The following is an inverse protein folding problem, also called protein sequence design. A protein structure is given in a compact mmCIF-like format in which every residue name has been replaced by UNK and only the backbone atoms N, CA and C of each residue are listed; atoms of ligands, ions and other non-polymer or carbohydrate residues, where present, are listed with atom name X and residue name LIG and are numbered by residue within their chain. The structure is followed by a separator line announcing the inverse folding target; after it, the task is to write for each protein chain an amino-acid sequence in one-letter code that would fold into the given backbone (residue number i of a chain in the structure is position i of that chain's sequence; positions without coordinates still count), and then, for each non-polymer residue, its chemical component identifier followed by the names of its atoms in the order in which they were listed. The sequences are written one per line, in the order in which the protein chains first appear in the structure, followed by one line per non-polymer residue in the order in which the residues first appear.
data_IF_803362697635
#
_entry.id   IF_803362697635
#
_cell.length_a   1.000
_cell.length_b   1.000
_cell.length_c   1.000
_cell.angle_alpha   90.00
_cell.angle_beta   90.00
_cell.angle_gamma   90.00
#
_symmetry.space_group_name_H-M   'P 1'
#
loop_
_entity.id
_entity.type
_entity.pdbx_description
1 polymer ?
#
# COMPACT_ATOMS: atom_id res chain seq x y z
N UNK A 1 -13.23 13.94 -41.99
CA UNK A 1 -13.51 14.06 -40.24
C UNK A 1 -14.84 12.73 -39.81
N UNK A 2 -14.32 11.87 -39.80
CA UNK A 2 -15.26 10.94 -39.11
C UNK A 2 -15.70 11.06 -37.80
N UNK A 3 -16.86 11.11 -37.25
CA UNK A 3 -17.32 11.88 -35.66
C UNK A 3 -17.02 10.27 -35.20
N UNK A 4 -15.98 9.71 -34.77
CA UNK A 4 -15.57 8.29 -34.01
C UNK A 4 -16.39 9.01 -32.53
N UNK A 5 -17.53 9.08 -32.51
CA UNK A 5 -17.96 9.00 -30.98
C UNK A 5 -17.38 7.13 -30.71
N UNK A 6 -16.45 7.22 -30.16
CA UNK A 6 -15.47 6.06 -29.81
C UNK A 6 -15.70 6.07 -28.39
N UNK A 7 -15.55 5.14 -27.33
CA UNK A 7 -16.19 5.11 -25.83
C UNK A 7 -14.10 5.01 -25.51
N UNK A 8 -13.93 6.39 -25.54
CA UNK A 8 -12.57 6.81 -24.76
C UNK A 8 -12.71 6.63 -23.58
N UNK A 9 -11.49 6.13 -22.60
CA UNK A 9 -11.35 5.95 -21.30
C UNK A 9 -11.90 6.83 -20.74
N UNK A 10 -11.94 8.02 -20.56
CA UNK A 10 -11.83 9.31 -20.31
C UNK A 10 -13.33 9.87 -20.21
N UNK A 11 -14.27 8.92 -20.93
CA UNK A 11 -15.61 9.02 -21.08
C UNK A 11 -16.83 8.12 -20.84
N UNK A 12 -16.41 7.14 -20.57
CA UNK A 12 -16.99 5.85 -19.69
C UNK A 12 -16.44 5.60 -18.38
N UNK A 13 -17.66 4.90 -17.65
CA UNK A 13 -17.11 4.40 -16.45
C UNK A 13 -17.19 2.87 -16.41
N UNK A 14 -16.17 2.34 -15.45
CA UNK A 14 -16.27 0.65 -15.50
C UNK A 14 -17.37 0.32 -15.98
N UNK A 15 -17.45 -0.71 -16.80
CA UNK A 15 -19.13 -1.46 -17.06
C UNK A 15 -19.51 -2.40 -15.14
N UNK A 16 -18.44 -2.77 -14.71
CA UNK A 16 -19.17 -3.27 -13.47
C UNK A 16 -20.18 -2.82 -12.43
N UNK A 17 -21.28 -3.60 -12.16
CA UNK A 17 -22.45 -2.67 -11.13
C UNK A 17 -22.06 -1.55 -10.46
N UNK A 18 -22.19 -0.75 -9.87
CA UNK A 18 -21.74 0.45 -8.75
C UNK A 18 -22.16 -0.17 -7.56
N UNK A 19 -23.23 -1.36 -7.66
CA UNK A 19 -23.14 -1.99 -6.41
C UNK A 19 -22.04 -2.50 -5.82
N UNK A 20 -21.56 -3.51 -6.99
CA UNK A 20 -20.28 -4.31 -6.94
C UNK A 20 -19.26 -4.11 -5.95
N UNK A 21 -18.78 -2.75 -6.84
CA UNK A 21 -17.50 -2.04 -6.69
C UNK A 21 -17.46 -1.41 -5.04
N UNK A 22 -18.86 -0.82 -4.68
CA UNK A 22 -19.28 -0.16 -3.39
C UNK A 22 -18.73 -1.01 -2.81
N UNK A 23 -19.13 -2.51 -2.85
CA UNK A 23 -19.15 -3.76 -1.67
C UNK A 23 -17.64 -4.04 -1.30
N UNK A 24 -16.77 -4.09 -2.73
CA UNK A 24 -15.56 -4.55 -2.69
C UNK A 24 -14.93 -3.58 -2.23
N UNK A 25 -14.67 -2.18 -2.50
CA UNK A 25 -14.13 -0.96 -1.81
C UNK A 25 -14.58 -1.05 -0.29
N UNK A 26 -15.98 -0.95 0.48
CA UNK A 26 -16.00 -1.08 1.60
C UNK A 26 -15.24 -2.29 2.65
N UNK A 27 -15.68 -3.58 2.36
CA UNK A 27 -15.38 -4.66 2.53
C UNK A 27 -14.11 -4.91 2.63
N UNK A 28 -12.91 -3.79 2.07
CA UNK A 28 -11.57 -4.52 1.75
C UNK A 28 -10.62 -3.19 2.94
N UNK A 29 -10.92 -1.84 2.50
CA UNK A 29 -11.03 -0.65 3.34
C UNK A 29 -11.05 -0.72 4.72
N UNK A 30 -12.66 -0.94 5.16
CA UNK A 30 -12.65 -0.83 6.34
C UNK A 30 -11.75 -1.94 7.11
N UNK A 31 -11.29 -3.50 6.82
CA UNK A 31 -9.97 -3.78 7.83
C UNK A 31 -8.70 -3.38 7.02
N UNK A 32 -8.42 -2.91 6.57
CA UNK A 32 -6.99 -2.18 6.20
C UNK A 32 -7.03 -1.47 7.09
N UNK A 33 -8.00 -0.12 7.20
CA UNK A 33 -7.53 0.91 7.83
C UNK A 33 -7.15 0.76 9.33
N UNK A 34 -7.91 -0.74 9.80
CA UNK A 34 -7.47 -1.08 11.43
C UNK A 34 -6.35 -1.92 11.22
N UNK A 35 -6.35 -2.63 9.89
CA UNK A 35 -4.64 -3.19 9.99
C UNK A 35 -3.62 -2.15 10.15
N UNK A 36 -3.87 -1.37 9.34
CA UNK A 36 -2.87 -0.05 9.16
C UNK A 36 -2.82 0.82 10.24
N UNK A 37 -3.86 0.91 11.03
CA UNK A 37 -3.63 1.85 12.57
C UNK A 37 -2.88 1.19 13.79
N UNK A 38 -3.66 -0.44 13.78
CA UNK A 38 -2.63 -1.17 14.15
C UNK A 38 -1.20 -1.39 14.29
N UNK A 39 -0.52 -1.72 12.97
CA UNK A 39 0.90 -1.53 12.67
C UNK A 39 0.99 -0.05 12.63
N UNK A 40 1.08 0.82 12.37
CA UNK A 40 1.50 2.23 12.70
C UNK A 40 1.35 2.38 14.17
N UNK A 41 0.67 1.56 14.91
CA UNK A 41 0.53 1.72 16.71
C UNK A 41 1.94 1.07 17.37
N UNK A 42 2.11 -0.05 17.00
CA UNK A 42 2.76 -1.04 17.05
C UNK A 42 4.74 -0.39 16.79
N UNK A 43 4.20 -0.17 15.68
CA UNK A 43 5.68 0.36 15.08
C UNK A 43 6.54 1.77 15.51
N UNK A 44 5.31 2.72 16.05
CA UNK A 44 5.51 3.89 16.39
C UNK A 44 5.72 3.45 18.21
N UNK A 45 5.33 2.96 18.70
CA UNK A 45 5.55 2.79 20.43
C UNK A 45 6.99 2.13 20.61
N UNK A 46 6.95 0.92 20.13
CA UNK A 46 8.29 0.28 20.61
C UNK A 46 8.95 1.03 20.13
N UNK A 47 9.98 1.26 21.07
CA UNK A 47 11.11 1.99 20.94
C UNK A 47 12.17 1.29 20.06
N UNK A 48 12.26 0.14 20.36
CA UNK A 48 13.05 -0.78 19.46
C UNK A 48 12.46 -1.03 17.89
N UNK A 49 11.23 -1.31 17.34
CA UNK A 49 10.84 -0.70 15.97
C UNK A 49 10.92 0.46 15.74
N UNK A 50 10.66 1.19 16.20
CA UNK A 50 10.92 2.72 15.98
C UNK A 50 12.48 2.99 15.50
N UNK A 51 13.47 2.46 16.45
CA UNK A 51 14.95 2.70 15.48
C UNK A 51 15.53 1.90 14.62
N UNK A 52 14.90 0.67 14.61
CA UNK A 52 15.16 0.48 13.06
C UNK A 52 15.13 0.97 11.29
N UNK A 53 15.87 1.45 11.10
CA UNK A 53 15.54 2.12 9.80
C UNK A 53 14.73 1.68 8.76
N UNK A 54 14.84 0.22 8.45
CA UNK A 54 13.76 -0.35 7.65
C UNK A 54 12.67 -0.04 7.65
N UNK A 55 11.83 0.63 9.64
CA UNK A 55 10.53 0.83 9.61
C UNK A 55 10.64 2.18 9.37
N UNK A 56 11.36 2.87 9.30
CA UNK A 56 10.77 3.77 9.06
C UNK A 56 10.44 4.09 7.41
N UNK A 57 10.98 3.66 6.48
CA UNK A 57 10.31 3.62 5.39
C UNK A 57 9.22 3.11 4.76
N UNK A 58 8.65 2.22 6.08
CA UNK A 58 7.13 1.01 6.42
C UNK A 58 6.24 1.96 7.08
N UNK A 59 6.67 2.51 7.86
CA UNK A 59 5.62 3.78 8.59
C UNK A 59 5.58 4.79 7.64
N UNK A 60 6.68 5.50 6.64
CA UNK A 60 5.92 6.74 6.18
C UNK A 60 4.80 5.81 4.76
N UNK A 61 5.25 4.93 4.15
CA UNK A 61 4.42 4.10 3.24
C UNK A 61 3.01 3.66 4.08
N UNK A 62 3.21 3.23 5.35
CA UNK A 62 1.51 2.84 5.67
C UNK A 62 0.67 4.63 6.16
N UNK A 63 1.66 5.29 6.27
CA UNK A 63 0.67 6.78 6.74
C UNK A 63 0.26 7.22 5.48
N UNK A 64 1.18 7.22 4.11
CA UNK A 64 0.61 7.78 2.93
C UNK A 64 -0.62 7.20 2.41
N UNK A 65 -0.20 5.45 2.54
CA UNK A 65 -1.96 4.43 2.42
C UNK A 65 -2.95 4.82 3.10
N UNK A 66 -2.55 5.12 4.39
CA UNK A 66 -3.68 5.46 5.59
C UNK A 66 -4.41 6.47 5.39
N UNK A 67 -3.72 7.93 4.85
CA UNK A 67 -4.08 9.06 4.37
C UNK A 67 -4.70 8.86 3.12
N UNK A 68 -4.31 8.27 2.28
CA UNK A 68 -5.88 7.85 0.77
C UNK A 68 -6.62 6.96 0.84
N UNK A 69 -6.46 5.80 2.17
CA UNK A 69 -7.87 5.13 2.28
C UNK A 69 -8.79 6.43 2.93
N UNK A 70 -8.29 7.17 3.99
CA UNK A 70 -9.14 7.79 4.86
C UNK A 70 -9.72 9.15 3.86
N UNK A 71 -9.06 9.47 2.70
CA UNK A 71 -9.52 10.86 2.34
C UNK A 71 -10.12 9.73 0.76
N UNK A 72 -9.47 9.26 -0.03
CA UNK A 72 -9.74 8.69 -1.47
C UNK A 72 -11.26 7.33 -1.83
N UNK A 73 -11.19 6.67 -0.99
CA UNK A 73 -12.15 6.01 -0.69
C UNK A 73 -13.42 5.97 -0.42
N UNK A 74 -13.53 7.03 0.47
CA UNK A 74 -14.87 7.29 0.99
C UNK A 74 -15.22 8.03 -0.31
N UNK A 75 -14.06 9.31 -1.01
CA UNK A 75 -15.17 9.93 -2.27
C UNK A 75 -15.50 8.97 -3.20
N UNK A 76 -14.59 8.13 -3.73
CA UNK A 76 -14.99 7.54 -4.51
C UNK A 76 -16.38 6.22 -4.34
N UNK A 77 -16.72 5.82 -2.42
CA UNK A 77 -17.40 5.31 -2.08
C UNK A 77 -19.06 6.35 -2.42
N UNK A 78 -19.00 7.71 -2.29
CA UNK A 78 -19.32 8.40 -2.49
C UNK A 78 -20.33 8.83 -3.90
N UNK A 79 -19.28 9.07 -4.53
CA UNK A 79 -19.39 9.50 -6.05
C UNK A 79 -20.11 8.07 -6.55
N UNK A 80 -19.88 6.35 -6.07
CA UNK A 80 -20.48 5.79 -6.54
C UNK A 80 -21.87 5.62 -6.17
N UNK A 81 -22.42 6.19 -4.83
CA UNK A 81 -23.39 5.92 -3.98
C UNK A 81 -24.67 7.19 -4.89
N UNK A 82 -23.70 7.81 -5.13
CA UNK A 82 -24.81 9.43 -5.64
C UNK A 82 -24.39 9.74 -7.58
N UNK A 83 -23.70 8.72 -8.10
CA UNK A 83 -23.39 9.13 -9.61
C UNK A 83 -22.77 10.26 -9.71
N UNK A 84 -22.32 10.91 -9.27
CA UNK A 84 -21.79 12.46 -9.35
C UNK A 84 -20.76 13.40 -8.17
N UNK A 85 -19.81 13.90 -8.51
CA UNK A 85 -18.97 14.12 -7.57
C UNK A 85 -19.65 15.33 -7.24
N UNK A 86 -19.60 15.33 -5.61
CA UNK A 86 -20.18 16.23 -5.55
C UNK A 86 -18.95 17.43 -3.53
N UNK A 87 -19.11 18.37 -3.65
CA UNK A 87 -19.44 19.08 -4.50
C UNK A 87 -19.34 19.26 -5.69
N UNK A 88 -20.01 19.35 -6.96
CA UNK A 88 -19.50 20.00 -8.23
C UNK A 88 -18.79 20.94 -8.54
N UNK A 89 -17.78 21.29 -7.52
CA UNK A 89 -16.67 22.33 -7.90
C UNK A 89 -15.42 22.09 -8.48
N UNK A 90 -14.66 22.61 -8.97
CA UNK A 90 -13.28 22.30 -9.47
C UNK A 90 -12.20 22.09 -8.66
N UNK A 91 -12.31 23.03 -7.58
CA UNK A 91 -11.21 22.87 -6.63
C UNK A 91 -11.71 21.01 -5.87
N UNK A 92 -12.45 20.33 -5.53
CA UNK A 92 -13.09 19.29 -5.20
C UNK A 92 -11.86 18.57 -6.17
N UNK A 93 -12.13 18.38 -7.50
CA UNK A 93 -11.20 17.49 -8.48
C UNK A 93 -10.22 17.55 -8.53
N UNK A 94 -9.63 19.12 -8.04
CA UNK A 94 -7.60 19.09 -8.22
C UNK A 94 -7.58 18.72 -6.55
N UNK A 95 -7.93 18.70 -5.97
CA UNK A 95 -7.96 17.92 -4.35
C UNK A 95 -7.87 16.68 -4.78
N UNK A 96 -9.17 16.08 -5.31
CA UNK A 96 -9.03 14.37 -5.13
C UNK A 96 -7.93 14.01 -6.13
N UNK A 97 -7.77 14.47 -7.40
CA UNK A 97 -6.66 14.15 -8.70
C UNK A 97 -5.12 14.27 -7.80
N UNK A 98 -4.79 15.36 -6.64
CA UNK A 98 -3.72 15.51 -5.77
C UNK A 98 -3.86 14.44 -4.92
N UNK A 99 -4.78 13.75 -4.26
CA UNK A 99 -5.06 12.92 -3.07
C UNK A 99 -4.47 11.41 -4.29
N UNK A 100 -5.31 10.88 -5.41
CA UNK A 100 -5.54 10.11 -6.42
C UNK A 100 -3.64 9.50 -7.21
N UNK A 101 -3.49 10.38 -7.32
CA UNK A 101 -2.53 10.28 -8.16
C UNK A 101 -1.35 11.10 -7.42
N UNK A 102 -1.25 11.68 -7.10
CA UNK A 102 0.13 12.56 -6.06
C UNK A 102 0.65 11.26 -4.99
N UNK A 103 -0.57 11.25 -4.30
CA UNK A 103 -0.33 9.82 -3.17
C UNK A 103 0.17 8.71 -3.89
N UNK A 104 -0.78 8.48 -4.60
CA UNK A 104 -0.60 6.67 -5.28
C UNK A 104 1.01 7.21 -5.88
N UNK A 105 1.41 7.77 -6.91
CA UNK A 105 3.15 7.59 -7.17
C UNK A 105 4.32 8.16 -6.45
N UNK A 106 3.99 8.86 -5.27
CA UNK A 106 4.18 8.91 -4.45
C UNK A 106 4.63 7.39 -3.41
N UNK A 107 3.79 6.42 -3.31
CA UNK A 107 4.22 5.11 -2.94
C UNK A 107 5.00 4.54 -3.93
N UNK A 108 5.21 4.47 -5.34
CA UNK A 108 5.68 4.35 -6.03
C UNK A 108 7.23 4.41 -6.03
N UNK A 109 7.75 5.71 -5.90
CA UNK A 109 8.57 6.66 -5.79
C UNK A 109 9.44 5.98 -4.65
N UNK A 110 8.91 5.73 -3.06
CA UNK A 110 9.28 5.52 -1.86
C UNK A 110 9.43 4.52 -2.06
N UNK A 111 8.99 2.94 -3.10
CA UNK A 111 9.07 1.86 -2.94
C UNK A 111 10.19 1.43 -3.60
N UNK A 112 10.10 2.19 -4.77
CA UNK A 112 11.48 2.34 -5.54
C UNK A 112 12.90 2.44 -5.05
N UNK A 113 12.91 3.78 -4.41
CA UNK A 113 14.01 4.29 -3.39
C UNK A 113 14.38 3.32 -2.11
N UNK A 114 13.16 2.21 -1.73
CA UNK A 114 13.02 1.48 -0.73
C UNK A 114 13.79 -0.09 -1.30
N UNK A 115 13.69 -0.06 -2.39
CA UNK A 115 14.38 -1.25 -2.96
C UNK A 115 15.72 -1.02 -3.33
N UNK A 116 16.48 0.13 -3.47
CA UNK A 116 18.02 0.32 -3.41
C UNK A 116 18.11 0.24 -2.23
N UNK A 117 17.62 1.18 -1.30
CA UNK A 117 17.91 1.27 0.01
C UNK A 117 18.08 -0.40 0.39
N UNK A 118 17.35 -0.63 0.57
CA UNK A 118 17.45 -2.46 1.25
C UNK A 118 18.54 -3.11 0.70
N UNK A 119 18.83 -2.94 -0.42
CA UNK A 119 20.64 -3.50 -1.14
C UNK A 119 21.64 -3.16 -0.53
N UNK A 120 21.55 -1.25 -0.55
CA UNK A 120 22.48 -0.64 0.41
C UNK A 120 22.60 -1.51 1.98
N UNK A 121 21.44 -1.19 2.85
CA UNK A 121 21.67 -1.84 4.18
C UNK A 121 22.27 -2.96 4.11
N UNK A 122 21.35 -4.16 3.23
CA UNK A 122 22.30 -5.21 3.45
C UNK A 122 23.33 -6.32 3.15
N UNK A 123 24.18 -5.33 2.39
CA UNK A 123 25.42 -5.49 1.79
C UNK A 123 26.65 -4.43 1.67
N UNK A 124 25.99 -3.36 2.35
CA UNK A 124 26.92 -2.49 2.22
C UNK A 124 26.94 -1.40 3.85
N UNK A 125 27.01 -2.78 4.83
CA UNK A 125 26.71 -1.77 6.33
C UNK A 125 27.60 -0.91 6.83
N UNK A 126 28.59 -0.70 6.10
CA UNK A 126 29.46 0.82 6.35
C UNK A 126 29.33 1.60 5.61
N UNK A 127 27.95 1.93 4.71
CA UNK A 127 27.68 3.07 4.46
C UNK A 127 26.21 3.84 5.40
N UNK A 128 26.21 2.96 6.42
CA UNK A 128 24.79 3.47 7.52
C UNK A 128 25.33 3.27 8.66
N UNK A 129 26.42 2.82 8.91
CA UNK A 129 27.42 3.06 10.13
C UNK A 129 27.26 3.87 11.35
N UNK A 130 27.65 5.34 10.72
CA UNK A 130 27.56 6.63 11.14
C UNK A 130 26.12 7.73 10.94
N UNK A 131 25.78 8.46 12.00
CA UNK A 131 24.44 9.08 11.87
C UNK A 131 24.87 10.10 10.97
N UNK A 132 25.63 10.54 10.38
CA UNK A 132 25.79 11.73 8.92
C UNK A 132 25.76 10.74 8.00
N UNK A 133 26.56 8.94 7.78
CA UNK A 133 25.92 8.78 6.36
C UNK A 133 24.89 8.55 6.19
N UNK A 134 24.00 7.47 7.72
CA UNK A 134 22.69 7.50 7.60
C UNK A 134 21.81 8.43 6.97
N UNK A 135 22.25 9.63 7.46
CA UNK A 135 21.32 10.94 7.18
C UNK A 135 21.37 10.97 5.81
N UNK A 136 22.17 10.82 5.05
CA UNK A 136 22.99 10.70 3.73
C UNK A 136 22.29 10.03 2.50
N UNK A 137 22.50 8.85 3.32
CA UNK A 137 21.28 7.73 2.95
C UNK A 137 20.33 7.06 2.91
N UNK A 138 19.54 7.24 4.04
CA UNK A 138 18.44 6.61 4.16
C UNK A 138 17.26 8.15 4.40
N UNK A 139 17.46 8.99 5.16
CA UNK A 139 16.65 10.10 5.45
C UNK A 139 16.59 11.39 4.68
N UNK A 140 17.58 11.43 4.34
CA UNK A 140 17.90 12.41 2.56
C UNK A 140 16.83 12.08 1.80
N UNK A 141 16.90 11.20 0.81
CA UNK A 141 16.58 10.59 -0.19
C UNK A 141 14.72 10.40 0.00
N UNK A 142 14.82 9.76 1.14
CA UNK A 142 13.67 9.87 1.64
C UNK A 142 12.31 11.30 1.71
N UNK A 143 12.92 12.21 2.40
CA UNK A 143 12.67 13.41 2.30
C UNK A 143 12.61 14.48 1.00
N UNK A 144 13.65 14.12 0.24
CA UNK A 144 13.61 14.66 -0.98
C UNK A 144 12.72 14.40 -1.76
N UNK A 145 12.07 12.95 -2.49
CA UNK A 145 11.35 12.02 -2.63
C UNK A 145 10.03 12.43 -2.42
N UNK A 146 10.20 13.06 -1.24
CA UNK A 146 8.31 13.13 -0.59
C UNK A 146 8.19 14.71 -0.93
N UNK A 147 9.19 16.00 -0.96
CA UNK A 147 9.10 17.40 -0.78
C UNK A 147 8.86 17.60 -2.58
N UNK A 148 9.41 16.34 -3.53
CA UNK A 148 9.49 16.61 -5.06
C UNK A 148 8.10 16.08 -5.40
N UNK A 149 7.85 15.29 -5.01
CA UNK A 149 6.24 14.75 -5.34
C UNK A 149 4.85 15.64 -4.60
N UNK A 150 5.40 16.10 -3.43
CA UNK A 150 4.12 16.96 -3.23
C UNK A 150 4.43 18.55 -4.11
N UNK A 151 6.23 18.86 -4.16
CA UNK A 151 5.70 20.25 -5.12
C UNK A 151 5.30 19.92 -6.23
N UNK A 152 6.02 18.69 -7.14
CA UNK A 152 5.51 18.41 -8.65
C UNK A 152 4.01 18.48 -8.96
N UNK A 153 3.21 17.52 -7.88
CA UNK A 153 1.77 17.52 -8.26
C UNK A 153 1.25 18.48 -7.76
N UNK A 154 1.44 19.49 -6.85
CA UNK A 154 0.80 20.73 -7.15
C UNK A 154 0.90 21.72 -8.05
N UNK A 155 2.31 21.39 -8.47
CA UNK A 155 2.67 22.43 -9.20
C UNK A 155 1.54 22.03 -10.88
N UNK A 156 1.80 20.87 -11.15
CA UNK A 156 1.16 20.23 -12.38
C UNK A 156 -0.55 20.52 -12.01
N UNK A 157 -0.82 19.84 -11.36
CA UNK A 157 -2.40 19.78 -10.71
C UNK A 157 -3.26 21.23 -10.89
N UNK A 158 -1.93 21.90 -10.22
CA UNK A 158 -3.26 23.44 -9.98
C UNK A 158 -2.49 24.56 -10.92
N UNK A 159 -1.25 24.44 -11.95
CA UNK A 159 -1.06 25.08 -12.53
C UNK A 159 -0.38 24.37 -13.81
N UNK A 160 -1.77 23.59 -14.68
CA UNK A 160 -1.25 23.10 -15.79
C UNK A 160 -0.92 24.01 -16.86
N UNK A 161 0.01 23.71 -17.85
CA UNK A 161 -0.15 24.57 -18.75
C UNK A 161 -1.11 24.08 -19.96
N UNK A 162 -2.44 23.68 -19.91
CA UNK A 162 -3.55 23.60 -20.34
C UNK A 162 -4.74 23.55 -19.54
N UNK A 163 -5.86 23.60 -20.16
CA UNK A 163 -7.29 23.90 -19.59
C UNK A 163 -7.52 22.70 -19.43
N UNK A 164 -8.23 21.98 -18.28
CA UNK A 164 -8.44 21.14 -17.37
C UNK A 164 -10.41 21.15 -17.83
N UNK A 165 -10.66 19.88 -18.03
CA UNK A 165 -12.01 19.36 -18.63
C UNK A 165 -12.74 18.60 -17.50
N UNK A 166 -13.38 18.92 -16.62
CA UNK A 166 -14.09 18.57 -15.16
C UNK A 166 -15.87 17.59 -15.60
N UNK A 167 -15.56 16.51 -15.58
CA UNK A 167 -16.64 15.46 -16.00
C UNK A 167 -17.15 14.94 -14.67
N UNK A 168 -17.63 15.92 -13.68
CA UNK A 168 -18.34 15.09 -12.78
C UNK A 168 -19.27 13.97 -12.61
N UNK A 169 -19.67 13.62 -13.48
CA UNK A 169 -20.89 12.35 -13.63
C UNK A 169 -19.20 11.19 -13.86
N UNK A 170 -18.03 11.52 -13.98
CA UNK A 170 -17.10 10.26 -14.08
C UNK A 170 -16.47 10.24 -12.96
N UNK A 171 -15.98 8.84 -12.46
CA UNK A 171 -14.99 8.76 -11.13
C UNK A 171 -13.92 9.40 -11.13
N UNK A 172 -13.34 10.24 -10.30
CA UNK A 172 -11.97 10.94 -9.88
C UNK A 172 -12.39 12.17 -11.43
N UNK A 173 -13.47 12.50 -11.40
CA UNK A 173 -13.57 13.56 -12.34
C UNK A 173 -12.84 13.25 -13.94
N UNK A 174 -13.37 12.25 -13.99
CA UNK A 174 -12.77 11.55 -15.51
C UNK A 174 -11.31 11.04 -15.54
N UNK A 175 -10.59 11.10 -13.99
CA UNK A 175 -9.36 10.11 -14.06
C UNK A 175 -8.22 10.42 -15.24
N UNK A 176 -8.52 12.04 -15.49
CA UNK A 176 -7.50 12.16 -16.54
C UNK A 176 -7.09 13.78 -16.78
N UNK A 177 -6.36 14.07 -15.67
CA UNK A 177 -5.84 15.86 -15.64
C UNK A 177 -5.67 15.86 -16.92
N UNK A 178 -5.63 17.14 -17.01
CA UNK A 178 -4.92 17.88 -18.60
C UNK A 178 -3.64 17.15 -19.18
N UNK A 179 -2.16 17.81 -17.92
CA UNK A 179 -1.15 17.18 -17.78
C UNK A 179 -0.69 16.12 -18.43
N UNK A 180 -1.28 15.06 -18.08
CA UNK A 180 -1.25 13.53 -18.57
C UNK A 180 -1.33 13.35 -20.74
N UNK A 181 -2.18 14.55 -21.36
CA UNK A 181 -2.06 14.76 -22.30
C UNK A 181 -1.12 15.72 -22.82
N UNK A 182 -0.52 16.75 -22.43
CA UNK A 182 0.99 17.24 -22.64
C UNK A 182 1.91 16.48 -23.19
N UNK A 183 2.75 16.73 -23.91
CA UNK A 183 3.65 15.80 -24.68
C UNK A 183 4.63 15.55 -23.70
N UNK A 184 5.10 16.60 -23.01
CA UNK A 184 6.55 16.20 -21.87
C UNK A 184 6.05 16.10 -20.84
N UNK A 185 4.60 16.37 -20.06
CA UNK A 185 4.56 16.22 -18.73
C UNK A 185 3.76 14.81 -18.57
N UNK A 186 2.99 14.64 -19.79
CA UNK A 186 2.70 13.05 -19.72
C UNK A 186 3.45 12.22 -19.83
N UNK A 187 4.58 12.34 -20.84
CA UNK A 187 6.23 11.56 -20.66
C UNK A 187 6.64 11.40 -19.42
N UNK A 188 6.48 12.51 -18.95
CA UNK A 188 7.06 12.30 -17.48
C UNK A 188 7.09 11.47 -16.48
N UNK A 189 5.24 11.89 -16.70
CA UNK A 189 4.28 11.04 -15.56
C UNK A 189 4.42 8.97 -15.92
N UNK A 190 4.32 9.28 -16.88
CA UNK A 190 4.14 7.56 -17.71
C UNK A 190 5.41 6.96 -17.32
N UNK A 191 6.54 7.85 -17.65
CA UNK A 191 8.12 7.59 -18.19
C UNK A 191 9.02 7.74 -17.06
N UNK A 192 9.08 8.40 -16.19
CA UNK A 192 9.76 8.71 -14.55
C UNK A 192 8.96 8.07 -13.99
N UNK A 193 7.32 8.77 -13.54
CA UNK A 193 6.86 8.02 -12.60
C UNK A 193 6.18 6.59 -12.77
N UNK A 194 5.45 6.30 -13.65
CA UNK A 194 5.19 5.11 -13.97
C UNK A 194 6.61 3.85 -14.20
N UNK A 195 7.44 3.78 -15.65
CA UNK A 195 7.77 2.65 -15.93
C UNK A 195 9.03 2.61 -15.54
N UNK A 196 10.18 3.92 -15.31
CA UNK A 196 11.27 3.64 -14.74
C UNK A 196 11.46 3.72 -12.83
N UNK A 197 10.19 3.96 -12.30
CA UNK A 197 9.90 3.49 -10.98
C UNK A 197 9.57 1.87 -11.05
N UNK A 198 8.97 1.60 -11.74
CA UNK A 198 8.54 0.22 -11.84
C UNK A 198 9.63 -0.81 -11.82
N UNK A 199 10.43 -0.11 -13.02
CA UNK A 199 11.98 -0.82 -13.55
C UNK A 199 12.87 -1.27 -12.57
N UNK A 200 12.85 0.04 -11.41
CA UNK A 200 13.83 -0.17 -10.20
C UNK A 200 13.86 -0.65 -9.20
N UNK A 201 12.18 -1.24 -9.23
CA UNK A 201 11.40 -1.69 -8.29
C UNK A 201 11.82 -3.33 -8.43
N UNK A 202 11.42 -3.46 -9.80
CA UNK A 202 11.99 -5.06 -10.64
C UNK A 202 13.19 -5.32 -10.12
N UNK A 203 13.92 -4.57 -10.73
CA UNK A 203 15.26 -4.73 -10.92
C UNK A 203 16.18 -4.69 -9.32
N UNK A 204 16.06 -4.10 -8.40
CA UNK A 204 16.71 -4.10 -7.23
C UNK A 204 15.95 -5.14 -6.65
N UNK A 205 14.48 -5.52 -6.25
CA UNK A 205 13.48 -6.99 -5.98
C UNK A 205 14.55 -8.21 -6.39
N UNK A 206 14.47 -8.14 -7.89
CA UNK A 206 15.28 -9.43 -8.40
C UNK A 206 16.58 -9.73 -7.85
N UNK A 207 17.22 -8.62 -7.86
CA UNK A 207 18.89 -8.77 -7.55
C UNK A 207 18.93 -8.67 -6.35
N UNK A 208 18.68 -7.98 -5.55
CA UNK A 208 18.35 -8.02 -3.99
C UNK A 208 17.86 -10.04 -3.68
N UNK A 209 17.01 -10.78 -4.35
CA UNK A 209 16.73 -12.32 -4.38
C UNK A 209 17.64 -12.95 -4.84
N UNK A 210 18.42 -12.47 -5.85
CA UNK A 210 19.65 -13.40 -6.27
C UNK A 210 20.89 -13.43 -5.50
N UNK A 211 21.39 -12.39 -5.16
CA UNK A 211 21.93 -12.03 -3.78
C UNK A 211 21.98 -12.89 -2.55
N UNK A 212 20.89 -12.71 -2.02
CA UNK A 212 20.28 -13.43 -1.00
C UNK A 212 20.64 -14.64 -1.12
N UNK A 213 20.48 -15.52 -1.95
CA UNK A 213 20.20 -16.35 -2.53
C UNK A 213 21.86 -17.54 -2.34
N UNK A 214 22.74 -16.47 -3.05
CA UNK A 214 23.90 -16.66 -3.46
C UNK A 214 24.67 -16.41 -2.31
N UNK A 215 24.31 -15.90 -1.37
CA UNK A 215 25.03 -15.74 0.01
C UNK A 215 24.84 -16.61 1.00
N UNK A 216 23.74 -17.34 1.11
CA UNK A 216 22.98 -18.53 1.92
C UNK A 216 24.03 -19.94 0.88
N UNK A 217 24.25 -19.35 0.24
CA UNK A 217 25.03 -20.96 -0.67
C UNK A 217 26.41 -21.22 -0.79
N UNK A 218 26.84 -19.81 -0.31
CA UNK A 218 28.27 -19.71 0.01
C UNK A 218 28.50 -19.53 1.32
N UNK A 219 28.29 -19.42 1.94
CA UNK A 219 28.58 -18.43 3.65
C UNK A 219 27.64 -19.53 4.18
N UNK A 220 27.82 -20.86 4.86
CA UNK A 220 27.43 -21.98 5.92
C UNK A 220 27.15 -20.99 7.23
N UNK A 221 27.71 -19.76 7.35
CA UNK A 221 28.18 -19.38 8.76
C UNK A 221 27.07 -18.99 9.61
N UNK A 222 26.81 -19.01 10.75
CA UNK A 222 26.14 -18.16 11.43
C UNK A 222 25.62 -16.53 11.12
N UNK A 223 25.19 -16.17 10.41
CA UNK A 223 24.65 -15.11 9.66
C UNK A 223 22.73 -14.81 9.92
N UNK A 224 22.46 -13.41 10.96
CA UNK A 224 21.57 -13.32 11.30
C UNK A 224 20.26 -13.69 10.34
N UNK A 225 20.43 -14.96 9.80
CA UNK A 225 19.85 -15.11 8.74
C UNK A 225 17.72 -14.76 8.95
N UNK A 226 17.51 -15.37 10.16
CA UNK A 226 16.26 -14.99 10.26
C UNK A 226 15.68 -13.86 10.31
N UNK A 227 16.24 -12.60 11.05
CA UNK A 227 16.18 -11.87 10.98
C UNK A 227 15.57 -11.09 9.15
N UNK A 228 16.97 -11.23 8.56
CA UNK A 228 17.13 -10.57 7.30
C UNK A 228 16.31 -11.21 6.17
N UNK A 229 16.01 -12.19 6.63
CA UNK A 229 14.78 -12.92 5.48
C UNK A 229 13.44 -12.70 5.74
N UNK A 230 13.31 -12.21 7.39
CA UNK A 230 11.83 -11.45 7.22
C UNK A 230 11.94 -10.06 6.69
N UNK A 231 12.62 -9.33 7.08
CA UNK A 231 12.72 -8.17 5.71
C UNK A 231 12.90 -8.00 4.54
N UNK A 232 13.44 -9.18 3.83
CA UNK A 232 13.16 -9.20 2.59
C UNK A 232 12.05 -10.20 1.74
N UNK A 233 11.24 -11.02 2.51
CA UNK A 233 10.18 -11.26 2.59
C UNK A 233 9.22 -10.02 2.31
N UNK A 234 9.44 -9.18 3.48
CA UNK A 234 8.55 -8.41 3.23
C UNK A 234 8.60 -7.36 2.00
N UNK A 235 9.65 -6.50 1.72
CA UNK A 235 9.73 -5.83 0.75
C UNK A 235 9.55 -6.64 -0.78
N UNK A 236 9.74 -7.92 -0.89
CA UNK A 236 9.63 -8.76 -1.84
C UNK A 236 8.23 -9.19 -2.56
N UNK A 237 7.29 -9.10 -1.24
CA UNK A 237 5.80 -9.49 -1.40
C UNK A 237 5.09 -7.96 -1.31
N UNK A 238 5.46 -6.55 -0.87
CA UNK A 238 5.26 -5.53 -1.20
C UNK A 238 5.48 -5.06 -2.85
N UNK A 239 6.56 -5.47 -3.44
CA UNK A 239 6.84 -5.39 -4.58
C UNK A 239 5.85 -6.17 -6.09
N UNK A 240 6.03 -7.28 -5.40
CA UNK A 240 5.17 -8.45 -6.35
C UNK A 240 3.66 -7.69 -6.23
N UNK A 241 3.27 -7.27 -4.60
CA UNK A 241 1.50 -6.83 -5.14
C UNK A 241 1.74 -5.20 -6.03
N UNK A 242 3.05 -4.71 -5.96
CA UNK A 242 2.69 -3.50 -6.72
C UNK A 242 2.86 -3.77 -8.10
N UNK A 243 3.66 -4.62 -8.95
CA UNK A 243 3.86 -5.10 -10.15
C UNK A 243 2.86 -5.89 -10.52
N UNK A 244 2.24 -6.51 -9.53
CA UNK A 244 0.97 -7.64 -9.85
C UNK A 244 -0.55 -6.84 -10.51
N UNK A 245 -0.49 -5.72 -10.38
CA UNK A 245 -1.72 -4.89 -9.87
C UNK A 245 -1.08 -3.85 -11.19
N UNK A 246 -0.03 -2.73 -11.40
CA UNK A 246 0.14 -1.73 -11.54
C UNK A 246 1.42 -2.62 -13.15
N UNK A 247 1.49 -3.40 -13.35
CA UNK A 247 1.79 -3.73 -14.11
C UNK A 247 1.02 -3.17 -15.99
N UNK A 248 -0.27 -4.12 -15.64
CA UNK A 248 -1.34 -4.01 -16.83
C UNK A 248 -1.72 -3.01 -16.82
N UNK A 249 -1.54 -1.96 -16.19
CA UNK A 249 -1.82 -0.15 -16.51
C UNK A 249 -1.01 0.55 -16.99
N UNK A 250 0.40 0.02 -16.21
CA UNK A 250 1.73 0.08 -17.04
C UNK A 250 1.48 0.07 -18.87
N UNK A 251 1.26 -1.55 -19.46
CA UNK A 251 1.08 -2.12 -20.44
C UNK A 251 0.80 -1.63 -21.51
N UNK A 252 -0.63 -1.16 -20.95
CA UNK A 252 -1.83 -0.10 -21.81
C UNK A 252 -1.19 1.35 -21.95
N UNK A 253 -0.62 1.94 -21.11
CA UNK A 253 -0.18 3.34 -21.38
C UNK A 253 0.85 3.00 -22.27
N UNK A 254 1.75 2.18 -22.08
CA UNK A 254 2.74 1.83 -22.96
C UNK A 254 1.88 1.52 -24.85
N UNK A 255 1.13 0.88 -24.58
CA UNK A 255 0.61 0.22 -25.80
C UNK A 255 0.09 1.35 -26.72
N UNK A 256 -0.39 2.55 -25.98
CA UNK A 256 -1.24 3.67 -26.25
C UNK A 256 -0.17 4.63 -27.17
N UNK A 257 1.19 4.68 -26.01
CA UNK A 257 2.27 5.54 -26.52
C UNK A 257 2.93 5.14 -27.91
N UNK A 258 2.33 3.90 -28.14
CA UNK A 258 3.07 3.37 -29.49
C UNK A 258 2.09 3.21 -30.66
N UNK A 259 1.07 4.30 -30.11
CA UNK A 259 -0.03 4.34 -31.34
C UNK A 259 -1.13 3.32 -31.22
N UNK A 260 -1.40 2.60 -29.87
CA UNK A 260 -2.46 1.77 -30.02
C UNK A 260 -3.97 3.11 -29.85
N UNK A 261 -4.98 2.59 -30.68
CA UNK A 261 -5.91 3.45 -30.48
C UNK A 261 -6.57 3.60 -29.33
N UNK A 262 -7.07 4.41 -28.85
CA UNK A 262 -7.98 4.98 -27.42
C UNK A 262 -9.13 4.65 -27.11
N UNK A 263 -9.89 3.64 -28.38
CA UNK A 263 -11.06 2.82 -28.02
C UNK A 263 -10.42 1.47 -27.67
N UNK A 264 -9.39 0.99 -27.90
CA UNK A 264 -9.20 -0.59 -27.61
C UNK A 264 -8.86 -0.66 -26.62
N UNK A 265 -9.22 -1.51 -25.80
CA UNK A 265 -9.22 -2.13 -24.48
C UNK A 265 -9.11 -1.04 -23.17
N UNK A 266 -10.30 -0.45 -23.56
CA UNK A 266 -11.11 0.77 -22.71
C UNK A 266 -11.22 0.09 -21.34
N UNK A 267 -12.54 -0.73 -21.71
CA UNK A 267 -12.82 -1.71 -20.50
C UNK A 267 -11.76 -2.08 -19.60
N UNK A 268 -11.18 -3.02 -20.24
CA UNK A 268 -9.79 -3.66 -19.61
C UNK A 268 -8.77 -2.34 -18.82
N UNK A 269 -8.74 -1.29 -19.45
CA UNK A 269 -7.94 -0.34 -19.30
C UNK A 269 -8.71 0.29 -17.58
N UNK A 270 -10.06 -0.26 -17.21
CA UNK A 270 -10.62 1.22 -16.51
C UNK A 270 -10.29 0.04 -15.83
N UNK A 271 -10.90 -1.65 -15.76
CA UNK A 271 -10.56 -2.23 -14.54
C UNK A 271 -9.17 -2.71 -13.80
N UNK A 272 -7.85 -2.36 -14.57
CA UNK A 272 -6.82 -2.63 -14.17
C UNK A 272 -6.67 -0.70 -13.36
N UNK A 273 -6.96 -0.09 -14.29
CA UNK A 273 -7.31 1.05 -12.99
C UNK A 273 -7.91 0.93 -11.39
N UNK A 274 -9.17 0.34 -12.12
CA UNK A 274 -9.72 -0.27 -10.18
C UNK A 274 -8.48 -1.04 -9.53
N UNK A 275 -8.42 -1.62 -10.26
CA UNK A 275 -7.41 -3.01 -9.28
C UNK A 275 -6.17 -1.95 -8.87
N UNK A 276 -5.66 -1.04 -8.99
CA UNK A 276 -4.46 -0.44 -8.33
C UNK A 276 -4.78 0.03 -6.89
N UNK A 277 -6.58 0.25 -6.66
CA UNK A 277 -6.54 0.66 -5.11
C UNK A 277 -6.19 -0.71 -4.39
N UNK A 278 -6.12 -1.95 -4.66
CA UNK A 278 -5.48 -3.17 -3.77
C UNK A 278 -4.40 -3.40 -3.50
N UNK A 279 -3.74 -1.82 -4.32
CA UNK A 279 -2.66 -2.39 -3.45
C UNK A 279 -2.14 -1.47 -2.29
N UNK A 280 -3.44 -0.60 -1.96
CA UNK A 280 -3.12 0.19 -0.67
C UNK A 280 -4.23 -0.22 0.38
N UNK A 281 -4.88 -1.09 -0.48
CA UNK A 281 -5.94 -1.96 0.76
C UNK A 281 -4.75 -3.16 1.19
N UNK A 282 -4.13 -3.98 0.67
CA UNK A 282 -3.43 -5.20 1.11
C UNK A 282 -2.30 -4.86 1.11
N UNK A 283 -1.02 -3.40 1.06
CA UNK A 283 -0.03 -2.92 2.05
C UNK A 283 0.20 -3.31 3.29
N UNK A 284 -0.91 -2.79 4.32
CA UNK A 284 -0.53 -3.47 5.63
C UNK A 284 -1.23 -4.72 5.46
N UNK A 285 -1.67 -5.53 5.42
CA UNK A 285 -1.63 -6.69 5.07
C UNK A 285 -0.58 -7.50 5.24
N UNK A 286 0.17 -6.85 3.90
CA UNK A 286 1.75 -7.64 3.90
C UNK A 286 3.01 -7.05 4.90
N UNK A 287 2.82 -6.08 5.40
CA UNK A 287 3.49 -5.64 5.98
C UNK A 287 2.80 -6.37 7.41
N UNK A 288 2.09 -6.41 7.97
CA UNK A 288 1.70 -7.47 9.23
C UNK A 288 2.37 -9.01 9.53
N UNK A 289 1.92 -9.23 8.24
CA UNK A 289 2.63 -10.68 7.75
C UNK A 289 3.75 -11.05 7.94
N UNK A 290 4.58 -9.62 7.66
CA UNK A 290 6.30 -10.03 7.37
C UNK A 290 6.90 -9.30 8.90
N UNK A 291 6.15 -8.72 9.29
CA UNK A 291 6.54 -8.01 11.12
C UNK A 291 6.83 -8.90 11.97
N UNK A 292 8.49 -8.88 11.72
CA UNK A 292 8.94 -9.80 13.42
C UNK A 292 8.59 -9.80 14.18
N UNK A 293 8.48 -11.19 15.18
CA UNK A 293 7.76 -11.36 16.57
C UNK A 293 6.61 -10.57 16.68
N UNK A 294 5.57 -10.04 15.69
CA UNK A 294 4.27 -9.65 15.97
C UNK A 294 3.28 -10.76 16.15
N UNK A 295 3.83 -11.83 14.82
CA UNK A 295 2.88 -13.25 15.19
C UNK A 295 3.13 -14.13 16.41
N UNK A 296 4.58 -14.07 17.61
CA UNK A 296 4.22 -14.41 18.44
C UNK A 296 3.11 -13.58 19.82
N UNK A 297 3.64 -12.51 19.67
CA UNK A 297 2.76 -11.75 20.40
C UNK A 297 0.93 -12.10 20.34
N UNK A 298 0.92 -11.86 19.25
CA UNK A 298 -0.89 -12.26 18.61
C UNK A 298 -1.04 -13.48 18.88
N UNK A 299 -0.13 -14.86 18.45
CA UNK A 299 -0.62 -15.99 19.06
C UNK A 299 -0.54 -16.01 20.32
N UNK A 300 0.20 -15.49 21.48
CA UNK A 300 0.38 -15.77 22.82
C UNK A 300 -0.89 -14.88 23.51
N UNK A 301 -1.35 -13.62 22.82
CA UNK A 301 -3.13 -13.50 23.06
C UNK A 301 -3.65 -13.83 23.20
N UNK A 302 -4.03 -14.57 21.62
CA UNK A 302 -4.40 -15.73 21.47
C UNK A 302 -4.93 -17.11 22.44
N UNK A 303 -3.82 -17.20 22.71
CA UNK A 303 -3.20 -18.55 23.46
C UNK A 303 -3.98 -17.97 25.17
N UNK A 304 -3.36 -16.82 25.59
CA UNK A 304 -3.71 -16.34 27.13
C UNK A 304 -5.36 -16.34 27.11
N UNK A 305 -6.10 -15.90 25.76
CA UNK A 305 -7.58 -15.95 25.81
C UNK A 305 -7.97 -17.27 26.28
N UNK A 306 -7.65 -18.14 25.56
CA UNK A 306 -7.44 -19.73 25.75
C UNK A 306 -7.83 -20.31 27.02
N UNK A 307 -6.71 -19.99 27.17
CA UNK A 307 -6.42 -20.52 28.94
C UNK A 307 -7.10 -19.84 29.92
N UNK A 308 -7.28 -18.82 29.65
CA UNK A 308 -8.29 -17.84 30.85
C UNK A 308 -9.81 -17.96 30.75
N UNK A 309 -9.85 -18.85 30.06
CA UNK A 309 -11.56 -19.61 29.16
C UNK A 309 -11.49 -21.20 29.94
N UNK A 310 -10.14 -21.52 29.86
CA UNK A 310 -9.90 -22.99 30.56
C UNK A 310 -9.86 -23.15 31.89
N UNK A 311 -9.89 -22.44 32.60
CA UNK A 311 -9.43 -21.70 33.62
C UNK A 311 -10.88 -21.71 34.58
N UNK A 312 -11.58 -20.55 33.90
CA UNK A 312 -13.00 -20.48 34.58
C UNK A 312 -13.67 -21.66 34.49
N UNK A 313 -13.77 -22.65 33.59
CA UNK A 313 -14.84 -23.73 33.01
C UNK A 313 -14.59 -24.98 34.40
N UNK A 314 -12.85 -24.81 34.68
CA UNK A 314 -11.99 -25.82 35.89
C UNK A 314 -12.49 -25.62 37.29
N UNK A 315 -12.86 -24.05 37.58
CA UNK A 315 -13.60 -23.60 38.94
C UNK A 315 -15.10 -23.70 38.88
N UNK A 316 -15.78 -23.52 37.64
CA UNK A 316 -16.98 -23.82 37.63
C UNK A 316 -17.21 -25.27 38.04
N UNK A 317 -16.81 -26.41 37.53
CA UNK A 317 -16.96 -27.40 37.20
C UNK A 317 -16.53 -27.96 38.55
N UNK A 318 -15.24 -27.75 39.68
CA UNK A 318 -15.33 -27.22 41.09
C UNK A 318 -16.47 -26.92 42.37
N UNK A 319 -16.56 -26.20 41.65
CA UNK A 319 -18.10 -25.56 42.55
C UNK A 319 -19.46 -25.93 42.64
N UNK A 320 -19.60 -26.77 41.33
CA UNK A 320 -20.75 -27.77 41.01
C UNK A 320 -20.40 -28.97 41.59
N UNK A 321 -19.20 -29.65 42.54
CA UNK A 321 -18.58 -31.07 42.76
C UNK A 321 -18.77 -30.56 44.21
N UNK A 322 -18.84 -29.74 44.52
CA UNK A 322 -18.23 -29.11 46.39
C UNK A 322 -20.01 -29.51 46.54
N UNK A 323 -21.08 -29.06 45.71
CA UNK A 323 -22.40 -29.59 46.13
C UNK A 323 -23.04 -30.38 46.05
N UNK A 324 -22.12 -31.81 45.96
CA UNK A 324 -22.64 -33.17 45.66
C UNK A 324 -22.15 -34.15 47.19
N UNK A 325 -21.32 -33.51 47.81
CA UNK A 325 -21.30 -34.21 49.47
C UNK A 325 -21.93 -33.76 50.79
N UNK A 326 -22.85 -34.36 51.20
CA UNK A 326 -23.71 -34.43 51.95
C UNK A 326 -22.70 -35.15 53.03
N UNK A 327 -22.51 -34.02 54.22
CA UNK A 327 -21.95 -34.55 55.77
C UNK A 327 -22.51 -36.05 55.86
N UNK A 328 -21.15 -36.40 55.61
CA UNK A 328 -21.59 -38.06 56.83
C UNK A 328 -21.09 -37.32 57.60
N UNK A 329 -21.87 -37.45 58.96
CA UNK A 329 -21.97 -37.11 60.50
C UNK A 329 -21.33 -38.72 60.66
N UNK A 330 -20.34 -39.11 61.55
CA UNK A 330 -20.40 -40.11 62.46
C UNK A 330 -18.93 -39.97 62.96
N UNK A 331 -18.31 -40.53 64.40
CA UNK A 331 -19.18 -40.68 65.77
C UNK A 331 -18.39 -40.42 66.86
N UNK A 332 -17.79 -40.04 67.50
CA UNK A 332 -17.56 -39.94 68.67
C UNK A 332 -17.96 -41.54 69.49
N UNK A 333 -16.62 -42.29 70.12
CA UNK A 333 -16.71 -42.83 71.02
C UNK A 333 -15.39 -44.17 71.33
#
# INVERSE_FOLDING_TARGET
MTNSNGTAFENTEIYWPRTLRFWLLLIFDIPSIICSLFVLYHLLINRASRHALHNHTVIVLLSIALCFQLTDIPWYLDFIRKGSVRPQIQARCLIWWLVNLGFYNTVSLILAWTSIERHILVFHDQWTSTRKKRFFVHYLPLIVLILYSITYYTIVIFFPPCKHDYKYKLPVCAASPCHLFHPVLGVWEMGVHGCLSTIIVTFFSIALLLRVIHHKRRRHRVFRWKVYRKMIIQLLSISALYLLLNFPIMLFSVARFLGLPNHVGVQAQQITFFLTYWVMFLLPFVILSSLPGLRNKLYMIGLLKRQRRSTVTITMRRLINVQKNPLHCAYIG
#
